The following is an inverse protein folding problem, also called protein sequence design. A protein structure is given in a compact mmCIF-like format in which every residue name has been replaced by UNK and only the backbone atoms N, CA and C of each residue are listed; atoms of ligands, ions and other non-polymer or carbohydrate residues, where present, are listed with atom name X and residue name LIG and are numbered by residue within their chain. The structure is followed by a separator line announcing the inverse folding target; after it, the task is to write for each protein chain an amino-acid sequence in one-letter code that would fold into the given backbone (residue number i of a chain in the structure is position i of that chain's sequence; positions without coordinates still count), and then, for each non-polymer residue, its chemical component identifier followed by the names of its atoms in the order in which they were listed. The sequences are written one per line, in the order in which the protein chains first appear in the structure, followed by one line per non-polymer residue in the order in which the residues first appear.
data_IF_397102725821
#
_entry.id   IF_397102725821
#
_cell.length_a   1.000
_cell.length_b   1.000
_cell.length_c   1.000
_cell.angle_alpha   90.00
_cell.angle_beta   90.00
_cell.angle_gamma   90.00
#
_symmetry.space_group_name_H-M   'P 1'
#
loop_
_entity.id
_entity.type
_entity.pdbx_description
1 polymer ?
#
# COMPACT_ATOMS: atom_id res chain seq x y z
N UNK A 1 5.57 -9.16 -19.48
CA UNK A 1 5.39 -7.92 -19.00
C UNK A 1 4.18 -6.53 -19.07
N UNK A 2 3.51 -6.79 -17.95
CA UNK A 2 2.56 -5.58 -18.33
C UNK A 2 2.61 -4.73 -18.38
N UNK A 3 1.96 -3.73 -18.88
CA UNK A 3 2.21 -2.32 -19.06
C UNK A 3 2.63 -1.14 -17.56
N UNK A 4 1.74 -1.95 -16.62
CA UNK A 4 1.83 -1.40 -15.36
C UNK A 4 3.38 -2.18 -14.57
N UNK A 5 3.81 -2.96 -14.71
CA UNK A 5 5.14 -3.16 -14.33
C UNK A 5 6.23 -2.46 -14.71
N UNK A 6 6.10 -2.60 -15.97
CA UNK A 6 6.91 -1.71 -16.92
C UNK A 6 7.40 -0.22 -16.18
N UNK A 7 6.26 0.25 -16.03
CA UNK A 7 5.85 1.24 -15.53
C UNK A 7 6.65 1.38 -13.97
N UNK A 8 6.00 0.71 -13.70
CA UNK A 8 6.59 0.67 -11.83
C UNK A 8 8.28 0.07 -11.88
N UNK A 9 8.62 -0.47 -12.74
CA UNK A 9 10.22 -1.15 -12.90
C UNK A 9 11.13 0.59 -13.72
N UNK A 10 10.35 1.32 -13.92
CA UNK A 10 11.17 2.64 -14.37
C UNK A 10 11.00 3.48 -12.95
N UNK A 11 10.12 3.73 -12.77
CA UNK A 11 9.30 4.71 -11.74
C UNK A 11 10.33 3.88 -10.63
N UNK A 12 11.02 2.93 -10.07
CA UNK A 12 11.67 2.57 -9.06
C UNK A 12 13.15 3.40 -8.36
N UNK A 13 13.51 3.52 -9.75
CA UNK A 13 15.19 4.49 -9.75
C UNK A 13 15.15 5.46 -9.08
N UNK A 14 13.56 5.98 -9.11
CA UNK A 14 13.69 7.47 -8.25
C UNK A 14 12.35 7.24 -7.32
N UNK A 15 12.13 6.34 -7.05
CA UNK A 15 10.79 6.18 -5.85
C UNK A 15 11.33 6.36 -4.70
N UNK A 16 12.29 6.30 -3.99
CA UNK A 16 12.46 6.54 -2.72
C UNK A 16 12.80 8.55 -2.40
N UNK A 17 13.38 8.88 -3.54
CA UNK A 17 13.52 10.36 -3.51
C UNK A 17 12.37 10.93 -3.83
N UNK A 18 10.87 10.33 -4.24
CA UNK A 18 10.33 10.98 -4.57
C UNK A 18 9.06 10.53 -3.27
N UNK A 19 9.01 9.80 -2.64
CA UNK A 19 8.06 9.62 -1.16
C UNK A 19 9.11 10.24 -0.43
N UNK A 20 10.31 10.42 0.04
CA UNK A 20 10.95 11.31 0.39
C UNK A 20 10.00 13.70 0.75
N UNK A 21 10.14 13.15 0.02
CA UNK A 21 8.83 14.77 -0.04
C UNK A 21 7.16 14.54 0.67
N UNK A 22 7.17 13.10 1.08
CA UNK A 22 5.73 13.12 2.00
C UNK A 22 6.02 12.69 3.07
N UNK A 23 7.73 12.92 3.20
CA UNK A 23 8.05 11.81 4.91
C UNK A 23 7.10 12.20 6.11
N UNK A 24 6.27 13.16 6.25
CA UNK A 24 5.72 13.31 7.26
C UNK A 24 4.09 12.49 7.22
N UNK A 25 3.68 12.39 6.01
CA UNK A 25 2.80 11.67 5.79
C UNK A 25 3.10 10.15 6.11
N UNK A 26 4.00 9.60 5.77
CA UNK A 26 4.76 8.07 6.01
C UNK A 26 5.78 8.00 7.01
N UNK A 27 5.83 9.38 7.76
CA UNK A 27 5.85 8.72 9.86
C UNK A 27 4.70 8.74 10.25
N UNK A 28 3.77 9.30 9.88
CA UNK A 28 2.35 9.57 10.76
C UNK A 28 1.78 8.25 10.48
N UNK A 29 1.90 7.77 8.95
CA UNK A 29 1.31 6.37 8.83
C UNK A 29 2.04 5.20 9.77
N UNK A 30 3.01 5.24 9.79
CA UNK A 30 4.09 4.48 10.57
C UNK A 30 3.26 4.16 11.85
N UNK A 31 3.60 5.24 12.43
CA UNK A 31 3.16 5.89 13.88
C UNK A 31 1.80 5.32 14.20
N UNK A 32 0.68 5.56 13.04
CA UNK A 32 -0.58 4.79 13.44
C UNK A 32 -0.43 2.99 13.10
N UNK A 33 0.45 2.53 12.67
CA UNK A 33 0.40 1.44 11.99
C UNK A 33 1.08 0.78 12.81
N UNK A 34 2.16 1.19 13.74
CA UNK A 34 2.89 0.46 14.74
C UNK A 34 1.66 0.05 16.10
N UNK A 35 0.52 0.64 16.23
CA UNK A 35 -0.52 0.42 17.29
C UNK A 35 -0.84 -1.23 17.07
N UNK A 36 -1.10 -1.67 16.11
CA UNK A 36 -1.74 -2.53 15.66
C UNK A 36 -1.07 -3.91 14.92
N UNK A 37 0.24 -3.59 15.56
CA UNK A 37 1.22 -4.51 14.80
C UNK A 37 1.53 -5.59 16.45
N UNK A 38 1.99 -6.85 16.31
CA UNK A 38 1.82 -7.60 17.55
C UNK A 38 3.39 -8.69 17.24
N UNK A 39 4.23 -8.66 18.18
CA UNK A 39 5.35 -9.86 17.94
C UNK A 39 5.26 -11.30 17.36
N UNK A 40 4.03 -11.59 17.53
CA UNK A 40 3.75 -13.04 16.71
C UNK A 40 2.72 -13.02 15.53
N UNK A 41 2.76 -11.65 14.62
CA UNK A 41 1.87 -11.40 13.33
C UNK A 41 2.81 -11.65 12.32
N UNK A 42 2.19 -12.89 11.38
CA UNK A 42 2.39 -12.83 10.11
C UNK A 42 1.42 -11.56 9.07
N UNK A 43 2.47 -11.14 8.74
CA UNK A 43 2.07 -9.86 7.72
C UNK A 43 2.19 -9.91 6.31
N UNK A 44 1.18 -9.63 5.57
CA UNK A 44 1.52 -9.35 4.39
C UNK A 44 1.06 -7.39 4.01
N UNK A 45 2.66 -7.49 3.60
CA UNK A 45 2.54 -5.83 3.01
C UNK A 45 2.45 -5.81 1.12
N UNK A 46 1.43 -5.74 0.80
CA UNK A 46 0.83 -5.65 -0.65
C UNK A 46 0.83 -4.20 -1.30
N UNK A 47 1.88 -4.27 -2.44
CA UNK A 47 2.49 -3.33 -3.06
C UNK A 47 3.53 -2.64 -2.27
N UNK A 48 4.51 -3.63 -1.80
CA UNK A 48 5.35 -3.11 -0.82
C UNK A 48 6.64 -1.75 -1.54
N UNK A 49 6.52 -2.05 -2.88
CA UNK A 49 7.80 -0.83 -3.39
C UNK A 49 8.98 -1.70 -3.49
N UNK A 50 9.76 -0.52 -3.04
CA UNK A 50 11.21 -0.91 -2.28
C UNK A 50 11.06 -1.31 -0.95
N UNK A 51 9.99 -1.87 0.00
CA UNK A 51 10.40 -2.22 1.09
C UNK A 51 10.75 -1.45 2.41
N UNK A 52 10.66 -0.40 2.00
CA UNK A 52 11.11 0.92 3.18
C UNK A 52 10.42 0.47 4.29
N UNK A 53 8.94 0.33 4.01
CA UNK A 53 7.85 -0.36 5.24
C UNK A 53 8.02 -1.29 5.69
N UNK A 54 8.20 -2.54 5.33
CA UNK A 54 8.04 -3.57 5.91
C UNK A 54 9.69 -3.89 6.06
N UNK A 55 10.57 -3.05 5.89
CA UNK A 55 11.92 -3.40 6.31
C UNK A 55 11.69 -2.37 8.31
N UNK A 56 10.87 -1.52 7.97
CA UNK A 56 10.56 -0.49 9.21
C UNK A 56 9.60 -1.58 10.40
N UNK A 57 9.15 -2.11 9.61
CA UNK A 57 7.96 -3.15 10.59
C UNK A 57 8.51 -4.51 10.78
N UNK A 58 9.69 -4.47 10.41
CA UNK A 58 10.49 -6.21 10.78
C UNK A 58 10.42 -6.54 12.13
N UNK A 59 11.03 -5.65 13.11
CA UNK A 59 11.19 -5.78 14.32
C UNK A 59 10.11 -5.62 15.19
N UNK A 60 9.00 -5.43 15.12
CA UNK A 60 7.74 -5.68 15.71
C UNK A 60 6.93 -6.69 15.32
N UNK A 61 6.99 -7.80 14.38
CA UNK A 61 6.43 -8.89 13.79
C UNK A 61 7.02 -10.25 14.06
N UNK A 62 6.23 -11.32 13.58
CA UNK A 62 6.61 -12.67 13.80
C UNK A 62 7.37 -12.74 12.11
N UNK A 63 6.66 -12.58 11.01
CA UNK A 63 7.16 -12.54 9.51
C UNK A 63 6.24 -11.83 8.67
N UNK A 64 7.32 -10.95 7.69
CA UNK A 64 6.50 -10.40 6.52
C UNK A 64 6.33 -11.15 5.27
N UNK A 65 5.32 -10.87 4.55
CA UNK A 65 5.26 -11.53 3.20
C UNK A 65 5.15 -10.15 2.39
N UNK A 66 6.23 -9.79 1.73
CA UNK A 66 6.12 -8.40 1.22
C UNK A 66 6.16 -8.47 -0.48
N UNK A 67 4.98 -8.44 -1.08
CA UNK A 67 4.56 -8.65 -2.53
C UNK A 67 4.70 -7.21 -3.35
N UNK A 68 5.32 -7.45 -4.75
CA UNK A 68 4.95 -6.01 -5.41
C UNK A 68 5.04 -6.59 -6.78
N UNK A 69 4.29 -6.10 -8.04
CA UNK A 69 4.60 -6.69 -9.16
C UNK A 69 6.00 -5.77 -9.87
N UNK A 70 6.23 -5.37 -9.82
CA UNK A 70 7.78 -4.90 -10.26
C UNK A 70 8.99 -5.58 -9.33
N UNK A 71 9.71 -5.96 -10.71
CA UNK A 71 10.75 -6.97 -10.21
C UNK A 71 11.97 -6.02 -10.02
N UNK A 72 12.09 -4.59 -10.44
CA UNK A 72 12.92 -3.98 -10.00
C UNK A 72 12.74 -2.96 -8.24
N UNK A 73 11.29 -2.66 -7.86
CA UNK A 73 11.57 -2.85 -6.88
C UNK A 73 11.58 -3.76 -6.03
N UNK A 74 11.09 -5.08 -6.10
CA UNK A 74 11.61 -5.91 -5.25
C UNK A 74 13.13 -6.54 -5.29
N UNK A 75 13.83 -5.94 -6.14
CA UNK A 75 15.12 -6.11 -6.27
C UNK A 75 15.58 -5.04 -5.54
N UNK A 76 15.47 -3.56 -5.30
CA UNK A 76 15.73 -2.60 -4.36
C UNK A 76 15.46 -3.30 -2.63
N UNK A 77 14.53 -3.66 -2.66
CA UNK A 77 13.67 -3.76 -1.31
C UNK A 77 14.63 -5.18 -1.12
N UNK A 78 14.74 -5.98 -1.71
CA UNK A 78 16.03 -6.92 -0.61
C UNK A 78 17.42 -6.95 -0.70
N UNK A 79 17.90 -5.97 -1.72
CA UNK A 79 19.12 -5.01 -1.30
C UNK A 79 18.94 -4.53 0.03
N UNK A 80 18.10 -3.59 0.22
CA UNK A 80 18.09 -2.55 1.56
C UNK A 80 17.90 -3.67 3.01
N UNK A 81 16.55 -5.11 2.72
CA UNK A 81 16.82 -5.33 3.86
C UNK A 81 18.24 -6.38 4.01
N UNK A 82 18.94 -6.74 3.28
CA UNK A 82 20.30 -7.21 3.49
C UNK A 82 21.32 -6.06 4.22
N UNK A 83 21.22 -4.78 3.39
CA UNK A 83 21.50 -3.54 4.33
C UNK A 83 21.47 -3.09 5.87
N UNK A 84 20.52 -3.10 5.78
CA UNK A 84 19.61 -3.32 7.36
C UNK A 84 19.81 -4.50 8.22
N UNK A 85 20.13 -5.38 7.63
CA UNK A 85 19.99 -6.84 8.33
C UNK A 85 18.51 -7.21 8.92
N UNK A 86 17.72 -7.49 8.14
CA UNK A 86 16.41 -7.67 8.18
C UNK A 86 16.41 -8.94 7.63
N UNK A 87 16.19 -9.55 8.86
CA UNK A 87 15.66 -11.33 7.88
C UNK A 87 14.49 -12.54 7.79
N UNK A 88 13.50 -11.49 8.50
CA UNK A 88 12.59 -12.02 8.56
C UNK A 88 10.96 -11.23 7.72
N UNK A 89 11.70 -10.54 6.52
CA UNK A 89 10.88 -10.21 5.73
C UNK A 89 11.27 -10.96 3.94
N UNK A 90 10.34 -11.28 3.67
CA UNK A 90 9.89 -12.23 1.99
C UNK A 90 9.78 -11.59 1.12
N UNK A 91 10.52 -11.07 0.54
CA UNK A 91 10.34 -10.51 -0.83
C UNK A 91 10.37 -10.73 -1.62
N UNK A 92 9.26 -10.94 -2.69
CA UNK A 92 8.60 -11.72 -4.06
C UNK A 92 7.71 -10.86 -5.08
N UNK A 93 8.23 -10.57 -6.29
CA UNK A 93 7.70 -10.45 -7.11
C UNK A 93 6.37 -11.18 -7.56
N UNK A 94 5.30 -11.16 -7.01
CA UNK A 94 3.78 -11.49 -7.22
C UNK A 94 2.66 -10.48 -7.37
N UNK A 95 1.38 -11.19 -7.23
CA UNK A 95 0.06 -10.27 -7.10
C UNK A 95 -0.39 -11.45 -5.73
N UNK A 96 -1.05 -10.77 -5.31
CA UNK A 96 -2.72 -11.23 -3.92
C UNK A 96 -3.26 -11.96 -4.02
N UNK A 97 -3.25 -12.23 -5.60
CA UNK A 97 -3.89 -13.61 -6.13
C UNK A 97 -3.13 -14.50 -6.49
N UNK A 98 -2.00 -15.01 -6.49
CA UNK A 98 -0.92 -16.18 -6.02
C UNK A 98 -1.51 -17.08 -5.41
N UNK A 99 -1.42 -18.27 -5.92
CA UNK A 99 -2.64 -19.52 -5.10
C UNK A 99 -2.03 -19.64 -4.06
N UNK A 100 -0.76 -19.72 -4.34
CA UNK A 100 0.37 -20.22 -2.64
C UNK A 100 -0.18 -19.32 -1.61
N UNK A 101 -0.48 -18.38 -1.76
CA UNK A 101 -0.98 -17.73 -0.65
C UNK A 101 -2.55 -17.85 -0.09
N UNK A 102 -2.60 -18.52 0.99
CA UNK A 102 -3.99 -19.36 1.50
C UNK A 102 -4.94 -18.57 2.27
N UNK A 103 -6.41 -19.41 2.00
CA UNK A 103 -7.26 -18.34 3.09
C UNK A 103 -6.66 -18.20 4.71
N UNK A 104 -6.83 -17.05 5.45
CA UNK A 104 -6.49 -17.09 6.63
C UNK A 104 -5.57 -17.55 7.25
N UNK A 105 -4.52 -16.85 6.19
CA UNK A 105 -3.00 -17.11 6.40
C UNK A 105 -2.04 -15.93 7.19
N UNK A 106 -3.32 -14.50 7.12
CA UNK A 106 -2.34 -13.41 7.75
C UNK A 106 -2.88 -12.93 8.84
N UNK A 107 -2.53 -12.46 9.60
CA UNK A 107 -3.20 -11.60 10.69
C UNK A 107 -3.00 -10.30 10.45
N UNK A 108 -2.14 -9.67 9.85
CA UNK A 108 -2.04 -8.45 9.14
C UNK A 108 -2.03 -8.27 7.93
N UNK A 109 -2.82 -7.39 7.27
CA UNK A 109 -2.80 -6.73 5.43
C UNK A 109 -2.66 -5.49 5.64
N UNK A 110 -0.89 -4.85 4.57
CA UNK A 110 -0.94 -3.79 4.83
C UNK A 110 -1.34 -3.35 3.01
N UNK A 111 -1.25 -2.10 2.88
CA UNK A 111 -2.08 -1.62 1.57
C UNK A 111 -1.58 -0.05 1.56
N UNK A 112 -0.12 0.23 1.29
CA UNK A 112 0.14 2.07 1.42
C UNK A 112 0.32 2.26 -0.12
N UNK A 113 -0.32 3.08 -0.47
CA UNK A 113 -0.33 4.36 -1.25
C UNK A 113 -0.41 3.22 -2.46
N UNK A 114 -1.28 2.00 -2.76
CA UNK A 114 -1.66 1.41 -3.82
C UNK A 114 -3.00 1.04 -4.32
N UNK A 115 -4.38 1.24 -3.46
CA UNK A 115 -5.04 1.27 -4.04
C UNK A 115 -5.80 1.63 -5.05
N UNK A 116 -5.23 3.02 -5.37
CA UNK A 116 -5.50 4.04 -5.92
C UNK A 116 -4.90 3.93 -7.49
N UNK A 117 -4.17 2.97 -7.43
CA UNK A 117 -3.29 2.26 -8.55
C UNK A 117 -3.98 1.17 -9.27
N UNK A 118 -4.73 0.53 -8.55
CA UNK A 118 -5.18 -1.09 -8.78
C UNK A 118 -6.26 -0.61 -9.86
N UNK A 119 -6.64 -1.79 -11.02
CA UNK A 119 -7.82 -1.34 -11.87
C UNK A 119 -9.38 -1.18 -10.62
N UNK A 120 -9.23 -2.68 -10.35
CA UNK A 120 -10.54 -2.97 -9.54
C UNK A 120 -9.95 -3.11 -7.69
N UNK A 121 -10.03 -2.40 -7.25
CA UNK A 121 -9.79 -2.34 -5.61
C UNK A 121 -10.49 -3.10 -5.21
N UNK A 122 -11.89 -2.80 -5.41
CA UNK A 122 -13.02 -4.07 -4.50
C UNK A 122 -12.79 -5.23 -4.81
N UNK A 123 -12.22 -5.61 -5.99
CA UNK A 123 -11.89 -7.29 -6.21
C UNK A 123 -10.31 -7.34 -4.82
N UNK A 124 -9.70 -6.24 -5.09
CA UNK A 124 -8.39 -6.44 -3.99
C UNK A 124 -9.44 -6.61 -2.13
N UNK A 125 -10.06 -6.13 -2.47
CA UNK A 125 -10.60 -5.68 -0.79
C UNK A 125 -11.32 -7.33 -0.27
N UNK A 126 -11.87 -8.13 -1.77
CA UNK A 126 -12.64 -9.47 -1.28
C UNK A 126 -11.27 -10.17 -0.93
N UNK A 127 -10.49 -9.91 -1.71
CA UNK A 127 -9.19 -11.00 -1.99
C UNK A 127 -8.36 -10.68 0.05
N UNK A 128 -8.20 -9.50 0.21
CA UNK A 128 -7.87 -9.35 1.51
C UNK A 128 -8.42 -10.07 2.33
N UNK A 129 -9.96 -10.02 2.39
CA UNK A 129 -10.84 -10.24 3.38
C UNK A 129 -10.91 -11.62 3.27
N UNK A 130 -10.24 -12.63 2.58
CA UNK A 130 -10.36 -14.12 2.35
C UNK A 130 -8.65 -14.61 2.68
N UNK A 131 -8.30 -13.51 2.57
CA UNK A 131 -6.34 -14.13 2.93
C UNK A 131 -6.46 -13.57 4.73
N UNK A 132 -6.85 -12.70 5.69
CA UNK A 132 -7.20 -12.32 6.83
C UNK A 132 -7.84 -13.92 7.35
N UNK A 133 -7.14 -14.05 8.53
CA UNK A 133 -7.41 -14.74 9.66
C UNK A 133 -8.53 -13.85 10.53
N UNK A 134 -9.63 -14.80 11.03
CA UNK A 134 -10.70 -14.60 11.73
C UNK A 134 -9.98 -13.37 13.00
N UNK A 135 -10.87 -12.11 12.68
CA UNK A 135 -10.27 -10.76 13.64
C UNK A 135 -8.82 -10.48 12.73
N UNK A 136 -8.42 -10.64 12.05
CA UNK A 136 -7.28 -10.36 11.16
C UNK A 136 -7.72 -8.59 11.15
N UNK A 137 -6.29 -7.79 10.68
CA UNK A 137 -6.24 -6.66 10.48
C UNK A 137 -5.98 -6.21 9.05
N UNK A 138 -7.01 -5.11 8.83
CA UNK A 138 -6.22 -4.79 7.38
C UNK A 138 -6.12 -2.83 7.66
N UNK A 139 -4.83 -2.61 7.09
CA UNK A 139 -4.36 -1.25 7.44
C UNK A 139 -3.86 -0.43 6.23
N UNK A 140 -4.68 0.60 5.79
CA UNK A 140 -4.45 1.30 4.62
C UNK A 140 -3.83 2.73 4.65
N UNK A 141 -3.20 3.51 3.98
CA UNK A 141 -2.84 5.02 3.89
C UNK A 141 -3.16 5.40 2.35
N UNK A 142 -3.97 5.97 2.04
CA UNK A 142 -4.55 6.27 0.37
C UNK A 142 -4.41 7.31 0.04
N UNK A 143 -3.77 7.94 -0.79
CA UNK A 143 -3.99 9.37 -1.25
C UNK A 143 -5.36 9.35 -2.07
N UNK A 144 -5.83 10.82 -0.97
CA UNK A 144 -7.56 11.01 -1.72
C UNK A 144 -7.16 11.98 -2.43
N UNK A 145 -7.31 12.20 -3.55
CA UNK A 145 -6.98 13.37 -4.49
C UNK A 145 -8.24 13.82 -4.94
N UNK A 146 -9.57 13.65 -4.25
CA UNK A 146 -10.51 14.81 -4.33
C UNK A 146 -10.64 15.77 -2.68
N UNK A 147 -10.02 15.01 -1.87
CA UNK A 147 -9.42 16.03 -0.80
C UNK A 147 -8.97 17.52 -1.25
N UNK A 148 -8.49 17.87 0.30
CA UNK A 148 -7.37 19.04 0.28
C UNK A 148 -6.10 18.68 0.15
N UNK A 149 -5.69 19.74 -1.89
CA UNK A 149 -4.26 19.56 -1.86
C UNK A 149 -4.07 20.67 -2.36
N UNK A 150 -2.66 21.05 -1.85
CA UNK A 150 -1.76 22.54 -2.60
C UNK A 150 -1.92 22.50 -3.90
N UNK A 151 -1.82 23.90 -4.50
CA UNK A 151 -2.10 24.65 -5.95
C UNK A 151 -1.00 23.29 -6.98
N UNK A 152 0.72 23.26 -6.37
CA UNK A 152 1.48 22.97 -7.22
C UNK A 152 0.87 21.27 -7.29
N UNK A 153 0.35 20.59 -6.36
CA UNK A 153 0.30 18.95 -6.44
C UNK A 153 -1.45 18.94 -7.32
N UNK A 154 -2.12 20.16 -6.97
CA UNK A 154 -2.99 19.47 -8.10
C UNK A 154 -2.49 19.94 -9.36
N UNK A 155 -2.13 21.06 -9.70
CA UNK A 155 -0.81 20.88 -11.28
C UNK A 155 -0.28 19.66 -11.75
N UNK A 156 0.08 19.10 -11.04
CA UNK A 156 1.11 17.65 -11.24
C UNK A 156 0.22 16.20 -11.58
N UNK A 157 -0.69 16.39 -10.64
CA UNK A 157 -2.05 15.48 -10.84
C UNK A 157 -2.95 16.01 -11.63
N UNK A 158 -2.71 16.78 -12.38
CA UNK A 158 -3.82 17.19 -13.83
C UNK A 158 -2.52 16.89 -15.21
N UNK A 159 -1.49 17.59 -14.75
CA UNK A 159 -0.60 16.85 -16.02
C UNK A 159 -0.85 15.17 -15.86
N UNK A 160 -0.17 15.00 -15.05
CA UNK A 160 -0.11 13.16 -14.78
C UNK A 160 -1.50 12.60 -15.55
N UNK A 161 -2.45 13.09 -15.45
CA UNK A 161 -4.10 12.47 -15.90
C UNK A 161 -4.13 12.60 -17.64
N UNK A 162 -3.86 14.05 -18.02
CA UNK A 162 -3.29 14.31 -19.48
C UNK A 162 -2.36 13.19 -19.97
N UNK A 163 -1.27 12.73 -19.65
CA UNK A 163 -0.36 12.01 -20.24
C UNK A 163 -0.47 10.61 -20.06
N UNK A 164 -1.54 10.39 -18.91
CA UNK A 164 -2.66 8.98 -18.84
C UNK A 164 -3.36 8.41 -19.97
N UNK A 165 -3.89 9.84 -19.91
CA UNK A 165 -5.30 9.78 -21.50
C UNK A 165 -4.54 9.39 -22.61
N UNK A 166 -3.72 10.20 -22.88
CA UNK A 166 -2.84 10.04 -23.97
C UNK A 166 -1.62 8.82 -24.30
N UNK A 167 -1.61 7.48 -22.94
CA UNK A 167 -1.09 6.28 -23.35
C UNK A 167 0.23 6.61 -22.73
N UNK A 168 0.59 7.68 -22.16
CA UNK A 168 2.52 8.38 -22.31
C UNK A 168 2.47 7.32 -20.87
N UNK A 169 1.90 7.67 -20.08
CA UNK A 169 1.57 7.31 -18.83
C UNK A 169 0.32 5.52 -18.73
N UNK A 170 1.00 4.78 -18.91
CA UNK A 170 0.22 3.44 -19.05
C UNK A 170 -0.41 3.30 -17.46
N UNK A 171 -0.20 4.07 -16.70
CA UNK A 171 -1.22 3.84 -15.13
C UNK A 171 -2.33 4.46 -15.31
N UNK A 172 -3.37 4.22 -14.81
CA UNK A 172 -4.42 5.19 -14.08
C UNK A 172 -4.61 5.38 -13.16
N UNK A 173 -4.40 6.56 -12.45
CA UNK A 173 -4.80 6.82 -10.90
C UNK A 173 -6.20 7.43 -10.57
N UNK A 174 -6.95 6.58 -10.01
CA UNK A 174 -8.31 6.57 -9.32
C UNK A 174 -7.92 7.86 -8.53
N UNK A 175 -8.80 8.83 -8.57
CA UNK A 175 -8.79 10.15 -7.62
C UNK A 175 -10.16 9.61 -6.57
N UNK A 176 -9.75 9.16 -4.87
CA UNK A 176 -10.48 8.88 -4.25
C UNK A 176 -11.12 10.26 -3.55
N UNK A 177 -12.12 9.87 -2.65
CA UNK A 177 -12.44 10.70 -1.27
C UNK A 177 -12.18 9.75 -0.26
N UNK A 178 -12.24 10.39 1.13
CA UNK A 178 -12.22 9.75 2.23
C UNK A 178 -13.33 8.71 2.74
N UNK A 179 -14.57 9.49 1.72
CA UNK A 179 -15.96 8.75 2.01
C UNK A 179 -15.72 7.41 0.83
N UNK A 180 -15.64 7.75 0.23
CA UNK A 180 -15.10 6.15 -1.42
C UNK A 180 -14.23 5.28 -0.37
N UNK A 181 -13.48 5.62 0.13
CA UNK A 181 -12.24 4.68 0.68
C UNK A 181 -13.08 3.95 1.91
N UNK A 182 -14.20 4.77 2.76
CA UNK A 182 -14.69 3.96 4.06
C UNK A 182 -15.84 3.13 3.35
N UNK A 183 -16.36 3.68 2.15
CA UNK A 183 -17.53 2.70 1.76
C UNK A 183 -16.75 1.33 0.60
N UNK A 184 -15.63 1.69 0.18
CA UNK A 184 -14.98 0.25 -0.26
C UNK A 184 -14.77 -0.99 0.73
N UNK A 185 -14.07 -0.27 2.21
CA UNK A 185 -14.10 -1.08 3.34
C UNK A 185 -15.43 -1.67 3.54
N UNK A 186 -16.10 -0.91 3.98
CA UNK A 186 -17.30 -1.26 4.44
C UNK A 186 -17.81 -2.72 3.62
N UNK A 187 -17.90 -2.12 2.30
CA UNK A 187 -18.46 -3.08 0.76
C UNK A 187 -17.58 -4.35 0.92
N UNK A 188 -16.24 -4.26 1.43
CA UNK A 188 -15.28 -5.34 1.87
C UNK A 188 -15.59 -6.14 2.59
N UNK A 189 -16.12 -6.19 3.32
CA UNK A 189 -16.81 -6.69 5.02
C UNK A 189 -15.91 -6.56 6.19
N UNK A 190 -15.81 -5.17 6.05
CA UNK A 190 -14.60 -4.80 7.30
C UNK A 190 -15.19 -3.95 8.11
N UNK A 191 -15.20 -3.80 9.52
CA UNK A 191 -15.51 -2.67 10.72
C UNK A 191 -13.96 -1.95 10.97
N UNK A 192 -14.16 -0.78 10.69
CA UNK A 192 -13.64 0.10 10.68
C UNK A 192 -13.70 0.50 12.25
N UNK A 193 -12.24 0.97 13.06
CA UNK A 193 -11.18 1.05 13.76
C UNK A 193 -10.68 2.25 14.30
N UNK A 194 -10.16 2.45 13.37
CA UNK A 194 -9.58 4.40 13.47
C UNK A 194 -9.19 4.48 12.00
N UNK A 195 -9.42 5.79 11.73
CA UNK A 195 -9.34 6.71 10.56
C UNK A 195 -8.64 7.87 10.66
N UNK A 196 -7.58 8.44 10.21
CA UNK A 196 -7.38 9.50 10.17
C UNK A 196 -6.71 10.45 8.47
N UNK A 197 -7.17 11.62 8.55
CA UNK A 197 -7.16 12.24 7.19
C UNK A 197 -5.86 13.24 7.66
N UNK A 198 -4.76 12.74 7.02
CA UNK A 198 -3.38 12.78 7.47
C UNK A 198 -2.92 13.75 5.78
N UNK A 199 -2.58 15.56 6.44
CA UNK A 199 -2.18 16.09 5.19
C UNK A 199 -1.21 16.78 4.96
N UNK A 200 -0.05 16.91 4.10
CA UNK A 200 0.74 17.04 3.68
C UNK A 200 0.92 18.09 1.89
N UNK A 201 0.54 18.95 1.77
CA UNK A 201 0.49 19.27 0.39
C UNK A 201 -0.85 18.40 -0.30
N UNK A 202 -0.86 16.91 -0.08
CA UNK A 202 -2.13 16.21 -0.49
C UNK A 202 -2.55 15.24 1.02
N UNK A 203 -3.69 14.97 0.60
CA UNK A 203 -4.38 14.28 1.62
C UNK A 203 -4.26 12.57 1.14
N UNK A 204 -3.76 11.81 2.48
CA UNK A 204 -3.80 10.98 2.30
C UNK A 204 -4.52 10.19 3.59
N UNK A 205 -5.56 9.37 3.51
CA UNK A 205 -6.37 8.60 4.04
C UNK A 205 -6.24 7.56 5.01
N UNK A 206 -5.61 7.45 6.05
CA UNK A 206 -5.21 6.42 6.97
C UNK A 206 -6.44 5.07 7.58
N UNK A 207 -6.39 4.37 7.34
CA UNK A 207 -7.22 3.52 7.99
C UNK A 207 -6.76 2.11 8.50
N UNK A 208 -7.27 1.59 9.82
CA UNK A 208 -7.20 0.37 10.24
C UNK A 208 -8.39 -0.23 10.55
N UNK A 209 -9.05 -1.31 10.11
CA UNK A 209 -10.17 -2.00 10.15
C UNK A 209 -9.69 -3.51 10.38
N UNK A 210 -10.76 -3.98 11.06
CA UNK A 210 -10.95 -5.50 11.35
C UNK A 210 -11.92 -5.93 10.46
N UNK A 211 -11.26 -7.44 10.35
CA UNK A 211 -12.02 -8.32 9.19
C UNK A 211 -13.61 -8.60 9.98
N UNK A 212 -14.99 -8.46 9.56
CA UNK A 212 -15.72 -8.80 10.10
C UNK A 212 -16.37 -10.05 10.03
N UNK A 213 -17.28 -10.56 10.56
CA UNK A 213 -17.49 -11.93 10.55
C UNK A 213 -18.51 -12.44 9.47
#
# INVERSE_FOLDING_TARGET
MSQSEEFWDKASKNYDKTEDRFEHIHSKTSQNTKKYLNATDIVLDYGCGTGTKSCEFANQVKEIHAIDISSKMIEIAKNKSVANKVENVNFLKTTIFDEKYKKESFDVVLAFNMLHTVPNPQDIMVRIHELLKPEGLFISATPCLQEKMSFLVSIQIFLFRILSKTGIVPISIRRFKSSEVNDMIENGNFQTIETENIYYGATSYFVAAKKAS
#
